data_IF_825644131280
#
_entry.id   IF_825644131280
#
_cell.length_a   1.000
_cell.length_b   1.000
_cell.length_c   1.000
_cell.angle_alpha   90.00
_cell.angle_beta   90.00
_cell.angle_gamma   90.00
#
_symmetry.space_group_name_H-M   'P 1'
#
loop_
_entity.id
_entity.type
_entity.pdbx_description
1 polymer ?
#
# COMPACT_ATOMS: atom_id res chain seq x y z
N UNK A 1 -7.27 -8.41 16.59
CA UNK A 1 -6.84 -7.89 17.95
C UNK A 1 -5.87 -7.05 17.64
N UNK A 2 -4.94 -6.93 17.24
CA UNK A 2 -3.35 -6.39 17.01
C UNK A 2 -3.80 -5.56 16.01
N UNK A 3 -4.27 -5.29 14.63
CA UNK A 3 -4.43 -4.69 13.75
C UNK A 3 -5.70 -3.58 14.74
N UNK A 4 -6.58 -3.29 15.51
CA UNK A 4 -7.00 -2.39 15.64
C UNK A 4 -6.40 -1.37 17.24
N UNK A 5 -5.63 -2.34 17.99
CA UNK A 5 -4.54 -1.75 18.90
C UNK A 5 -3.49 -0.98 17.84
N UNK A 6 -3.22 -1.43 17.03
CA UNK A 6 -2.17 -0.24 16.66
C UNK A 6 -2.71 0.65 16.14
N UNK A 7 -3.68 0.67 15.07
CA UNK A 7 -4.86 2.02 14.46
C UNK A 7 -4.90 2.56 15.57
N UNK A 8 -5.33 2.12 16.98
CA UNK A 8 -5.14 2.99 18.42
C UNK A 8 -4.45 3.76 18.71
N UNK A 9 -2.91 2.98 18.85
CA UNK A 9 -1.90 3.57 19.08
C UNK A 9 -1.50 4.37 18.90
N UNK A 10 -1.43 4.25 17.03
CA UNK A 10 -1.09 5.51 16.28
C UNK A 10 -2.15 6.87 16.13
N UNK A 11 -3.27 6.62 16.57
CA UNK A 11 -4.34 8.16 16.25
C UNK A 11 -3.96 9.02 17.62
N UNK A 12 -3.44 8.05 18.80
CA UNK A 12 -3.36 9.06 20.08
C UNK A 12 -1.82 9.78 19.74
N UNK A 13 -0.50 9.34 19.13
CA UNK A 13 0.33 9.56 19.06
C UNK A 13 0.80 10.43 17.97
N UNK A 14 0.66 11.67 18.11
CA UNK A 14 0.71 12.97 17.13
C UNK A 14 2.54 12.83 16.33
N UNK A 15 3.58 12.45 17.12
CA UNK A 15 4.98 11.93 16.38
C UNK A 15 5.16 10.22 16.25
N UNK A 16 5.14 10.19 14.97
CA UNK A 16 5.93 8.65 14.40
C UNK A 16 5.12 7.42 15.24
N UNK A 17 4.84 6.55 15.42
CA UNK A 17 4.46 5.45 15.99
C UNK A 17 5.70 4.60 15.41
N UNK A 18 7.04 4.04 16.24
CA UNK A 18 7.48 3.19 16.06
C UNK A 18 7.06 1.20 16.25
N UNK A 19 6.12 0.87 14.49
CA UNK A 19 5.96 0.23 14.10
C UNK A 19 6.58 -1.38 14.89
N UNK A 20 8.19 -0.88 14.74
CA UNK A 20 9.19 -1.82 15.34
C UNK A 20 8.62 -2.35 16.95
N UNK A 21 8.62 -1.20 17.92
CA UNK A 21 8.43 -1.48 19.22
C UNK A 21 7.30 -1.94 19.52
N UNK A 22 5.73 -1.64 18.80
CA UNK A 22 4.68 -2.25 18.26
C UNK A 22 4.91 -3.74 18.37
N UNK A 23 5.65 -4.14 17.73
CA UNK A 23 6.03 -5.94 16.98
C UNK A 23 6.48 -6.51 18.01
N UNK A 24 7.41 -5.75 18.15
CA UNK A 24 8.43 -6.25 19.71
C UNK A 24 7.61 -6.53 20.69
N UNK A 25 7.04 -5.93 21.38
CA UNK A 25 6.08 -6.13 22.11
C UNK A 25 4.69 -6.73 21.97
N UNK A 26 3.73 -7.15 21.07
CA UNK A 26 3.29 -7.86 20.81
C UNK A 26 3.52 -9.16 20.53
N UNK A 27 5.19 -9.39 19.91
CA UNK A 27 5.49 -10.78 20.06
C UNK A 27 6.12 -11.42 21.36
N UNK A 28 6.68 -10.41 22.29
CA UNK A 28 7.04 -10.77 23.71
C UNK A 28 5.99 -11.22 24.96
N UNK A 29 4.66 -10.23 24.58
CA UNK A 29 3.66 -10.62 25.21
C UNK A 29 3.31 -12.04 24.85
N UNK A 30 3.25 -12.34 23.58
CA UNK A 30 3.30 -13.83 23.12
C UNK A 30 4.10 -14.94 23.57
N UNK A 31 5.06 -15.10 23.70
CA UNK A 31 6.09 -15.40 23.89
C UNK A 31 6.26 -15.45 25.65
N UNK A 32 5.32 -14.71 26.17
CA UNK A 32 5.39 -14.34 28.14
C UNK A 32 4.21 -14.88 28.50
N UNK A 33 2.78 -15.34 27.65
CA UNK A 33 1.70 -15.49 28.10
C UNK A 33 1.64 -16.85 27.69
N UNK A 34 2.43 -17.71 26.51
CA UNK A 34 2.56 -18.98 25.97
C UNK A 34 3.92 -19.59 26.49
N UNK A 35 4.08 -20.20 27.73
CA UNK A 35 5.42 -21.26 27.72
C UNK A 35 5.51 -21.98 26.82
N UNK A 36 4.62 -22.73 26.36
CA UNK A 36 4.56 -23.68 24.70
C UNK A 36 5.94 -22.95 23.72
N UNK A 37 4.58 -21.50 23.57
CA UNK A 37 5.38 -21.05 21.90
C UNK A 37 6.67 -20.35 22.16
N UNK A 38 6.64 -20.39 23.54
CA UNK A 38 8.42 -19.73 23.94
C UNK A 38 9.49 -20.95 23.78
N UNK A 39 9.11 -21.83 24.26
CA UNK A 39 9.93 -23.18 24.33
C UNK A 39 9.99 -23.28 23.30
N UNK A 40 9.41 -23.63 22.04
CA UNK A 40 9.64 -24.15 20.77
C UNK A 40 10.34 -22.98 19.96
N UNK A 41 9.96 -21.22 20.61
CA UNK A 41 10.42 -20.21 19.84
C UNK A 41 12.71 -20.76 20.12
N UNK A 42 12.71 -20.91 21.08
CA UNK A 42 13.82 -20.90 22.16
C UNK A 42 14.44 -21.97 21.33
N UNK A 43 14.41 -23.13 21.12
CA UNK A 43 14.88 -24.05 20.77
C UNK A 43 14.57 -24.66 19.73
N UNK A 44 13.33 -24.57 19.35
CA UNK A 44 13.42 -25.11 17.87
C UNK A 44 13.67 -24.16 16.86
N UNK A 45 13.27 -23.03 17.17
CA UNK A 45 13.91 -21.92 15.85
C UNK A 45 14.59 -21.51 15.99
N UNK A 46 15.20 -20.58 17.17
CA UNK A 46 16.18 -19.69 17.54
C UNK A 46 17.62 -21.03 17.62
N UNK A 47 17.59 -22.23 18.23
CA UNK A 47 18.15 -22.95 18.53
C UNK A 47 19.18 -22.42 19.02
N UNK A 48 18.80 -22.19 20.17
CA UNK A 48 19.38 -22.35 22.00
C UNK A 48 19.42 -23.02 22.92
N UNK A 49 20.35 -23.75 23.85
CA UNK A 49 20.09 -24.74 24.61
C UNK A 49 19.13 -24.98 25.66
N UNK A 50 18.38 -25.94 25.88
CA UNK A 50 16.96 -26.01 26.81
C UNK A 50 17.05 -25.28 28.04
N UNK A 51 16.15 -24.43 28.48
CA UNK A 51 16.15 -23.78 29.23
C UNK A 51 14.94 -23.19 30.22
N UNK A 52 14.91 -22.76 31.34
CA UNK A 52 13.37 -21.57 31.67
C UNK A 52 13.86 -20.44 31.41
N UNK A 53 13.71 -19.96 30.44
CA UNK A 53 13.70 -18.62 29.63
C UNK A 53 12.93 -17.78 29.98
N UNK A 54 13.36 -16.37 30.26
CA UNK A 54 12.55 -15.29 30.91
C UNK A 54 12.31 -14.60 29.22
N UNK A 55 11.42 -13.85 28.79
CA UNK A 55 11.59 -12.77 27.85
C UNK A 55 11.24 -11.51 28.43
N UNK A 56 12.16 -10.54 28.45
CA UNK A 56 12.40 -8.97 28.57
C UNK A 56 12.31 -8.06 27.24
N UNK A 57 11.91 -6.67 27.09
CA UNK A 57 11.85 -6.24 26.29
C UNK A 57 12.75 -4.95 26.75
N UNK A 58 12.98 -3.89 25.80
CA UNK A 58 13.97 -2.99 25.30
C UNK A 58 14.76 -2.83 26.76
N UNK A 59 15.42 -3.62 27.23
CA UNK A 59 16.57 -3.99 28.71
C UNK A 59 17.70 -2.90 28.47
N UNK A 60 17.93 -1.79 29.36
CA UNK A 60 19.47 -1.38 29.27
C UNK A 60 20.38 -1.79 29.67
N UNK A 61 21.35 -1.76 29.21
CA UNK A 61 22.94 -2.68 29.67
C UNK A 61 23.65 -0.90 29.54
N UNK A 62 24.26 -0.88 30.74
CA UNK A 62 25.41 0.52 30.76
C UNK A 62 26.34 -0.10 30.28
N UNK A 63 26.97 0.33 28.94
CA UNK A 63 28.41 0.86 28.65
C UNK A 63 29.14 1.72 28.90
N UNK A 64 30.43 1.83 29.60
CA UNK A 64 30.90 2.52 30.07
C UNK A 64 31.33 4.47 28.33
N UNK A 65 31.53 3.83 27.18
CA UNK A 65 31.72 4.36 26.11
C UNK A 65 30.02 4.40 25.52
N UNK A 66 29.52 3.65 25.57
CA UNK A 66 28.08 4.15 25.18
C UNK A 66 26.98 4.08 26.23
N UNK A 67 26.53 5.04 27.11
CA UNK A 67 25.64 5.04 27.59
C UNK A 67 24.42 4.34 27.19
N UNK A 68 23.81 4.62 26.07
CA UNK A 68 22.59 3.89 25.42
C UNK A 68 22.56 2.77 24.94
N UNK A 69 23.09 1.78 25.36
CA UNK A 69 22.41 0.92 24.91
C UNK A 69 21.56 -0.36 25.47
N UNK A 70 20.53 0.22 24.63
CA UNK A 70 19.05 -0.74 24.84
C UNK A 70 18.63 -1.79 23.83
N UNK A 71 18.57 -3.18 24.42
CA UNK A 71 18.26 -4.16 23.75
C UNK A 71 16.49 -4.44 23.33
N UNK A 72 16.33 -5.04 22.24
CA UNK A 72 14.81 -4.54 22.15
C UNK A 72 14.34 -6.06 22.53
N UNK A 73 14.77 -7.08 22.65
CA UNK A 73 14.13 -8.81 23.13
C UNK A 73 15.66 -9.25 23.97
N UNK A 74 15.31 -9.71 25.12
CA UNK A 74 15.98 -10.26 26.11
C UNK A 74 15.78 -12.17 26.27
N UNK A 75 16.39 -12.88 25.78
CA UNK A 75 15.77 -13.96 26.54
C UNK A 75 16.42 -14.38 27.29
N UNK A 76 16.53 -14.99 28.46
CA UNK A 76 17.29 -15.18 29.08
C UNK A 76 17.08 -16.38 30.33
N UNK A 77 18.45 -17.12 30.71
CA UNK A 77 17.88 -18.67 31.47
C UNK A 77 19.54 -18.71 32.45
N UNK A 78 19.20 -19.47 32.73
CA UNK A 78 20.55 -19.72 34.21
C UNK A 78 21.87 -19.89 33.42
N UNK A 79 21.70 -20.43 32.27
CA UNK A 79 23.05 -20.88 31.34
C UNK A 79 23.47 -20.17 30.20
N UNK A 80 22.31 -18.95 29.85
CA UNK A 80 22.22 -18.43 28.48
C UNK A 80 21.80 -17.80 28.33
N UNK A 81 21.96 -16.19 27.58
CA UNK A 81 21.41 -15.08 27.72
C UNK A 81 21.76 -14.85 25.54
N UNK A 82 20.51 -14.54 25.10
CA UNK A 82 20.18 -14.31 24.15
C UNK A 82 20.02 -12.73 23.81
N UNK A 83 20.23 -11.81 22.95
CA UNK A 83 20.10 -10.45 22.88
C UNK A 83 19.43 -10.86 21.57
N UNK A 84 18.20 -10.22 20.89
CA UNK A 84 17.70 -9.92 19.47
C UNK A 84 17.22 -8.70 19.82
N UNK A 85 18.31 -8.49 18.29
CA UNK A 85 17.44 -6.84 17.41
C UNK A 85 16.37 -6.92 17.03
N UNK A 86 15.66 -6.21 16.74
CA UNK A 86 14.69 -6.34 15.64
C UNK A 86 14.08 -5.04 14.83
N UNK A 87 14.18 -5.14 13.28
CA UNK A 87 14.15 -4.43 12.67
C UNK A 87 12.63 -4.29 11.93
N UNK A 88 12.21 -3.42 11.28
CA UNK A 88 10.74 -3.25 10.88
C UNK A 88 10.95 -2.85 9.73
N UNK A 89 10.81 -1.57 9.60
CA UNK A 89 10.87 -0.52 9.03
C UNK A 89 12.12 0.78 8.42
N UNK A 90 13.12 0.03 9.62
CA UNK A 90 14.18 1.04 9.62
C UNK A 90 15.35 -0.24 9.22
N UNK A 91 16.56 0.65 9.01
CA UNK A 91 18.09 -0.54 8.90
C UNK A 91 18.34 -0.54 10.45
N UNK A 92 19.21 -1.00 10.75
CA UNK A 92 19.98 -1.13 11.64
C UNK A 92 20.76 0.11 12.43
N UNK A 93 20.37 0.87 13.49
CA UNK A 93 20.76 1.47 14.49
C UNK A 93 22.40 1.75 14.26
N UNK A 94 23.17 3.11 13.84
CA UNK A 94 24.55 3.13 14.24
C UNK A 94 25.12 2.15 15.16
N UNK A 95 25.96 1.28 14.66
CA UNK A 95 26.62 0.50 15.69
C UNK A 95 26.19 -0.77 16.98
N UNK A 96 24.80 -0.61 16.37
CA UNK A 96 23.99 -1.56 17.25
C UNK A 96 24.57 -2.55 17.91
N UNK A 97 24.41 -3.79 17.21
CA UNK A 97 24.75 -5.17 17.13
C UNK A 97 26.84 -4.77 17.66
N UNK A 98 27.24 -4.09 17.20
CA UNK A 98 28.62 -4.16 17.51
C UNK A 98 28.46 -3.73 19.42
N UNK A 99 27.49 -2.78 19.83
CA UNK A 99 27.08 -2.57 21.11
C UNK A 99 26.80 -3.68 22.30
N UNK A 100 25.70 -4.28 20.97
CA UNK A 100 25.03 -5.42 22.05
C UNK A 100 26.43 -6.95 22.19
N UNK A 101 27.45 -6.91 21.09
CA UNK A 101 28.44 -8.06 21.39
C UNK A 101 29.16 -7.50 22.60
N UNK A 102 29.62 -6.24 22.37
CA UNK A 102 30.62 -5.62 24.04
C UNK A 102 29.55 -5.94 25.04
N UNK A 103 28.28 -5.86 25.24
CA UNK A 103 27.55 -5.96 26.62
C UNK A 103 27.37 -7.71 26.75
N UNK A 104 27.60 -8.59 25.52
CA UNK A 104 27.26 -9.66 25.67
C UNK A 104 28.74 -10.52 26.11
N UNK A 105 29.95 -9.43 25.71
CA UNK A 105 31.19 -10.14 26.34
C UNK A 105 31.24 -9.93 27.98
N UNK A 106 30.03 -9.29 28.44
CA UNK A 106 30.59 -9.40 30.06
C UNK A 106 29.83 -10.56 30.78
N UNK A 107 29.28 -11.46 30.26
CA UNK A 107 28.69 -12.46 30.53
C UNK A 107 29.27 -13.54 29.87
N UNK A 108 30.40 -13.49 29.52
CA UNK A 108 31.38 -14.68 28.41
C UNK A 108 31.80 -15.76 29.56
N UNK A 109 32.09 -16.64 29.99
CA UNK A 109 32.10 -17.74 30.81
C UNK A 109 31.21 -17.83 32.26
N UNK A 110 30.33 -17.25 32.18
CA UNK A 110 28.99 -17.58 33.04
C UNK A 110 27.77 -18.02 32.58
N UNK A 111 27.60 -17.47 31.42
CA UNK A 111 26.10 -18.07 30.09
C UNK A 111 26.56 -17.91 29.05
N UNK A 112 26.13 -18.34 28.17
CA UNK A 112 26.48 -19.11 26.73
C UNK A 112 25.67 -17.86 26.38
N UNK A 113 26.47 -16.94 25.11
CA UNK A 113 26.11 -15.71 24.81
C UNK A 113 26.22 -16.20 23.36
N UNK A 114 24.27 -15.36 23.16
CA UNK A 114 23.99 -15.50 21.59
C UNK A 114 23.47 -14.05 20.66
N UNK A 115 23.88 -14.18 19.72
CA UNK A 115 22.94 -12.74 19.14
C UNK A 115 22.16 -12.97 18.08
N UNK A 116 20.75 -12.41 18.05
CA UNK A 116 19.95 -12.93 17.19
C UNK A 116 19.39 -11.35 16.16
N UNK A 117 19.17 -11.78 14.55
CA UNK A 117 18.63 -10.08 14.02
C UNK A 117 17.98 -10.66 13.69
N UNK A 118 16.62 -9.95 13.72
CA UNK A 118 15.28 -10.04 12.92
C UNK A 118 14.82 -9.15 12.38
N UNK A 119 14.64 -9.02 10.94
CA UNK A 119 14.08 -7.92 10.03
C UNK A 119 12.86 -8.26 9.22
N UNK A 120 12.29 -7.64 8.86
CA UNK A 120 11.07 -7.26 7.26
C UNK A 120 12.32 -7.48 6.61
N UNK A 121 13.00 -6.94 6.22
CA UNK A 121 13.54 -6.56 4.53
C UNK A 121 15.10 -6.92 4.54
N UNK A 122 15.08 -7.41 3.43
CA UNK A 122 16.81 -7.79 2.87
C UNK A 122 17.67 -6.91 3.55
N UNK A 123 18.38 -7.28 4.82
CA UNK A 123 19.41 -6.24 5.59
C UNK A 123 20.60 -7.98 5.72
N UNK A 124 21.87 -8.28 4.84
CA UNK A 124 21.90 -9.24 5.24
C UNK A 124 23.16 -8.60 6.17
N UNK A 125 23.61 -9.29 7.66
CA UNK A 125 24.92 -9.02 8.57
C UNK A 125 25.59 -10.71 7.99
N UNK A 126 26.74 -10.18 8.35
CA UNK A 126 28.07 -11.22 8.06
C UNK A 126 29.37 -10.86 9.15
N UNK A 127 29.74 -12.10 9.27
CA UNK A 127 30.80 -11.84 10.98
C UNK A 127 30.11 -10.84 11.97
N UNK A 128 29.42 -11.15 12.37
CA UNK A 128 28.93 -10.36 13.63
C UNK A 128 29.80 -11.17 14.97
N UNK A 129 29.21 -11.95 15.18
CA UNK A 129 29.37 -13.09 16.03
C UNK A 129 29.79 -14.53 15.87
N UNK A 130 30.48 -15.43 16.47
CA UNK A 130 30.30 -16.80 16.17
C UNK A 130 28.82 -17.53 16.58
N UNK A 131 28.01 -16.98 17.32
CA UNK A 131 26.88 -17.48 17.53
C UNK A 131 25.70 -16.47 16.99
N UNK A 132 25.85 -15.96 15.91
CA UNK A 132 25.31 -14.98 15.32
C UNK A 132 24.18 -15.75 14.10
N UNK A 133 22.81 -15.44 14.38
CA UNK A 133 22.03 -16.04 12.97
C UNK A 133 21.38 -14.48 13.31
N UNK A 134 20.88 -14.99 11.59
CA UNK A 134 20.01 -13.42 10.92
C UNK A 134 18.41 -14.16 11.05
N UNK A 135 17.35 -13.48 11.15
CA UNK A 135 15.93 -14.06 10.48
C UNK A 135 15.02 -13.26 9.96
N UNK A 136 13.98 -13.50 9.34
CA UNK A 136 12.91 -12.25 8.50
C UNK A 136 12.23 -12.90 9.41
N UNK A 137 11.09 -11.83 9.60
CA UNK A 137 9.89 -11.74 10.41
C UNK A 137 8.65 -12.59 9.47
N UNK A 138 8.95 -12.84 8.48
CA UNK A 138 8.28 -14.09 7.46
C UNK A 138 8.11 -15.27 7.54
N UNK A 139 9.67 -15.42 8.69
CA UNK A 139 9.79 -16.90 8.56
C UNK A 139 8.98 -17.22 10.13
N UNK A 140 9.54 -16.25 10.94
CA UNK A 140 8.62 -16.14 12.67
C UNK A 140 6.66 -16.30 12.40
N UNK A 141 6.42 -15.93 11.17
CA UNK A 141 5.05 -15.64 10.88
C UNK A 141 4.59 -16.90 10.47
N UNK A 142 5.64 -17.77 9.20
CA UNK A 142 5.18 -19.27 9.08
C UNK A 142 5.43 -20.10 9.98
N UNK A 143 6.23 -20.36 11.07
CA UNK A 143 6.68 -20.85 12.16
C UNK A 143 5.40 -20.64 12.72
N UNK A 144 4.88 -19.74 13.72
CA UNK A 144 3.77 -19.34 14.51
C UNK A 144 1.96 -19.65 13.39
N UNK A 145 2.41 -19.51 12.14
CA UNK A 145 1.26 -20.24 11.06
C UNK A 145 1.19 -22.01 11.24
N UNK A 146 2.24 -21.94 11.30
CA UNK A 146 2.41 -23.89 10.93
C UNK A 146 2.30 -24.43 11.88
N UNK A 147 2.63 -24.06 13.52
CA UNK A 147 3.16 -24.81 14.60
C UNK A 147 1.59 -24.47 15.23
N UNK A 148 1.67 -23.14 15.38
CA UNK A 148 0.39 -22.75 16.76
C UNK A 148 -0.87 -21.99 16.23
N UNK A 149 -1.29 -22.45 14.96
CA UNK A 149 -2.35 -21.80 14.44
C UNK A 149 -3.66 -21.94 15.20
N UNK A 150 -3.88 -22.89 15.61
CA UNK A 150 -4.90 -22.80 16.70
C UNK A 150 -5.42 -21.97 17.34
N UNK A 151 -4.08 -20.81 17.82
CA UNK A 151 -3.98 -20.49 19.08
C UNK A 151 -4.54 -18.87 18.59
N UNK A 152 -5.85 -18.43 18.57
CA UNK A 152 -6.82 -17.28 18.53
C UNK A 152 -5.76 -15.97 18.91
N UNK A 153 -4.54 -15.90 19.62
CA UNK A 153 -3.87 -14.57 19.45
C UNK A 153 -2.78 -15.07 18.57
N UNK A 154 -2.13 -16.15 18.16
CA UNK A 154 -1.51 -15.96 16.96
C UNK A 154 -2.10 -16.13 15.90
N UNK A 155 -2.81 -16.18 15.68
CA UNK A 155 -3.56 -16.03 14.24
C UNK A 155 -4.17 -14.42 14.47
N UNK A 156 -4.43 -14.13 14.89
CA UNK A 156 -4.47 -12.47 15.47
C UNK A 156 -3.32 -11.72 15.20
N UNK A 157 -1.95 -12.01 15.64
CA UNK A 157 -1.04 -11.44 15.30
C UNK A 157 -0.30 -11.71 13.94
N UNK A 158 -0.26 -12.94 13.77
CA UNK A 158 -0.62 -13.50 12.14
C UNK A 158 -0.93 -12.87 11.41
N UNK A 159 -2.05 -12.32 11.13
CA UNK A 159 -3.10 -11.41 10.97
C UNK A 159 -2.64 -9.79 10.59
N UNK A 160 -2.03 -9.77 11.93
CA UNK A 160 -1.37 -8.12 12.13
C UNK A 160 -0.11 -8.20 11.05
N UNK A 161 1.01 -9.37 10.94
CA UNK A 161 1.92 -9.29 10.41
C UNK A 161 1.60 -9.04 9.10
N UNK A 162 0.95 -10.22 8.33
CA UNK A 162 0.39 -10.06 7.01
C UNK A 162 0.09 -8.80 6.38
N UNK A 163 -0.60 -7.78 7.58
CA UNK A 163 -1.36 -6.49 7.27
C UNK A 163 -0.17 -5.30 6.83
N UNK A 164 1.14 -6.00 7.81
CA UNK A 164 2.05 -5.04 7.81
C UNK A 164 2.99 -5.56 6.49
N UNK A 165 2.91 -6.40 5.93
CA UNK A 165 3.83 -6.80 4.96
C UNK A 165 5.34 -7.84 5.33
N UNK A 166 4.90 -8.32 6.74
CA UNK A 166 5.78 -9.33 7.35
C UNK A 166 5.53 -10.37 7.26
N UNK A 167 4.61 -11.35 6.92
CA UNK A 167 3.97 -12.29 6.83
C UNK A 167 4.14 -12.98 5.36
N UNK A 168 5.19 -12.24 4.40
CA UNK A 168 5.37 -12.50 2.85
C UNK A 168 5.94 -13.09 2.69
N UNK A 169 6.34 -14.36 2.55
CA UNK A 169 7.65 -14.80 1.59
C UNK A 169 8.00 -14.06 0.39
N UNK A 170 9.24 -13.32 -0.11
CA UNK A 170 9.61 -12.49 -1.36
C UNK A 170 10.42 -13.64 -1.76
N UNK A 171 9.84 -14.67 -2.48
CA UNK A 171 10.38 -15.74 -3.44
C UNK A 171 9.66 -15.21 -4.74
N UNK A 172 10.31 -15.29 -5.22
CA UNK A 172 9.53 -15.16 -6.85
C UNK A 172 9.25 -16.51 -7.31
N UNK A 173 7.93 -16.62 -7.25
CA UNK A 173 7.19 -17.53 -7.75
C UNK A 173 6.78 -17.78 -9.36
N UNK A 174 6.41 -19.48 -9.70
CA UNK A 174 6.37 -18.96 -11.56
C UNK A 174 4.77 -18.57 -11.38
N UNK A 175 4.12 -18.88 -10.54
CA UNK A 175 2.75 -17.99 -10.26
C UNK A 175 3.04 -16.39 -10.50
N UNK A 176 3.63 -15.89 -9.66
CA UNK A 176 4.14 -14.44 -9.57
C UNK A 176 4.31 -14.25 -10.86
N UNK A 177 5.61 -14.52 -11.49
CA UNK A 177 6.07 -14.60 -12.60
C UNK A 177 4.70 -14.21 -14.11
N UNK A 178 4.03 -15.22 -13.89
CA UNK A 178 3.09 -15.64 -15.05
C UNK A 178 2.07 -14.17 -14.42
N UNK A 179 1.51 -14.24 -13.33
CA UNK A 179 0.45 -12.65 -13.44
C UNK A 179 1.23 -11.53 -13.75
N UNK A 180 2.33 -11.45 -13.33
CA UNK A 180 3.22 -10.19 -14.17
C UNK A 180 2.90 -9.83 -15.95
N UNK A 181 2.98 -11.16 -16.14
CA UNK A 181 3.17 -11.40 -17.95
C UNK A 181 1.88 -10.93 -17.69
N UNK A 182 0.43 -11.80 -17.39
CA UNK A 182 -0.73 -11.58 -17.73
C UNK A 182 -1.39 -9.90 -17.40
N UNK A 183 -1.00 -9.19 -15.67
CA UNK A 183 -0.97 -7.81 -15.82
C UNK A 183 -0.36 -7.18 -17.25
N UNK A 184 0.62 -7.22 -17.56
CA UNK A 184 1.68 -6.50 -18.59
C UNK A 184 0.60 -6.61 -20.34
N UNK A 185 0.39 -7.84 -20.31
CA UNK A 185 -1.14 -8.10 -21.50
C UNK A 185 -1.97 -7.23 -21.35
N UNK A 186 -2.70 -7.26 -20.23
CA UNK A 186 -4.05 -6.95 -20.05
C UNK A 186 -3.93 -5.22 -20.09
N UNK A 187 -2.81 -5.09 -19.13
CA UNK A 187 -2.42 -3.57 -18.83
C UNK A 187 -2.46 -2.93 -20.84
N UNK A 188 -1.16 -3.35 -21.59
CA UNK A 188 -1.36 -2.89 -23.15
C UNK A 188 -2.71 -3.02 -23.84
N UNK A 189 -3.31 -4.14 -23.21
CA UNK A 189 -4.79 -3.94 -24.50
C UNK A 189 -5.65 -2.94 -23.50
N UNK A 190 -5.75 -2.64 -22.44
CA UNK A 190 -6.39 -1.46 -21.74
C UNK A 190 -6.20 -0.13 -22.39
N UNK A 191 -4.33 -0.04 -22.59
CA UNK A 191 -4.15 0.99 -22.78
C UNK A 191 -4.81 1.39 -24.88
N UNK A 192 -4.65 0.54 -25.59
CA UNK A 192 -5.03 0.20 -26.39
C UNK A 192 -5.98 0.43 -26.91
N UNK A 193 -6.86 0.27 -26.49
CA UNK A 193 -8.58 0.68 -26.28
C UNK A 193 -8.84 2.38 -25.84
N UNK A 194 -8.08 2.75 -25.13
CA UNK A 194 -7.62 3.63 -24.51
C UNK A 194 -7.22 4.96 -25.26
N UNK A 195 -6.49 5.03 -25.75
CA UNK A 195 -5.32 5.42 -27.34
C UNK A 195 -6.67 5.74 -28.05
N UNK A 196 -7.67 4.71 -28.66
CA UNK A 196 -8.92 4.80 -29.75
C UNK A 196 -9.46 5.60 -28.89
N UNK A 197 -10.26 5.78 -27.70
CA UNK A 197 -10.98 6.95 -27.28
C UNK A 197 -10.48 8.06 -26.98
N UNK A 198 -8.80 8.23 -27.22
CA UNK A 198 -7.72 9.62 -26.86
C UNK A 198 -8.24 10.42 -28.43
N UNK A 199 -8.30 9.54 -29.66
CA UNK A 199 -7.95 10.59 -31.01
C UNK A 199 -9.55 10.63 -30.97
N UNK A 200 -10.39 10.15 -30.46
CA UNK A 200 -11.95 10.84 -30.87
C UNK A 200 -12.06 11.84 -29.59
N UNK A 201 -11.67 11.79 -28.55
CA UNK A 201 -11.18 12.99 -27.81
C UNK A 201 -11.07 14.32 -28.58
N UNK A 202 -9.79 14.19 -28.72
CA UNK A 202 -8.93 15.00 -29.66
C UNK A 202 -9.63 15.89 -30.62
N UNK A 203 -10.32 15.11 -31.41
CA UNK A 203 -11.54 15.76 -32.50
C UNK A 203 -12.71 16.45 -31.69
N UNK A 204 -13.45 15.91 -30.38
CA UNK A 204 -14.38 16.91 -29.86
C UNK A 204 -13.35 17.66 -28.96
N UNK A 205 -12.38 17.85 -29.06
CA UNK A 205 -11.73 19.59 -28.27
C UNK A 205 -10.55 19.50 -28.64
N UNK A 206 -10.03 19.80 -30.20
CA UNK A 206 -9.11 19.95 -30.80
C UNK A 206 -8.26 21.08 -30.37
N UNK A 207 -8.35 22.15 -29.27
CA UNK A 207 -7.95 23.28 -28.91
C UNK A 207 -6.82 22.87 -27.54
N UNK A 208 -7.38 21.84 -27.20
CA UNK A 208 -6.89 20.68 -25.79
C UNK A 208 -5.42 20.44 -25.58
N UNK A 209 -4.55 21.09 -24.74
CA UNK A 209 -2.94 19.85 -24.97
C UNK A 209 -3.66 19.04 -24.04
N UNK A 210 -4.43 17.78 -24.58
CA UNK A 210 -4.44 16.82 -23.72
C UNK A 210 -3.05 16.46 -22.61
N UNK A 211 -3.24 16.34 -21.59
CA UNK A 211 -2.24 16.17 -20.55
C UNK A 211 -2.35 14.92 -20.68
N UNK A 212 -1.88 13.72 -21.67
CA UNK A 212 -1.08 12.87 -21.46
C UNK A 212 -0.02 12.50 -20.39
N UNK A 213 -0.92 12.82 -18.94
CA UNK A 213 0.49 12.98 -18.13
C UNK A 213 0.91 11.10 -18.18
N UNK A 214 2.06 11.02 -18.05
CA UNK A 214 2.67 9.68 -18.58
C UNK A 214 1.70 8.28 -18.24
N UNK A 215 1.21 7.85 -19.45
CA UNK A 215 1.38 6.42 -18.96
C UNK A 215 2.04 5.68 -18.26
N UNK A 216 3.51 6.12 -17.97
CA UNK A 216 4.45 5.46 -17.32
C UNK A 216 4.63 5.78 -15.64
N UNK A 217 3.68 6.77 -15.51
CA UNK A 217 3.98 7.34 -14.22
C UNK A 217 3.04 6.00 -13.18
N UNK A 218 4.20 5.15 -12.88
CA UNK A 218 3.71 3.90 -11.49
C UNK A 218 2.97 4.66 -10.55
N UNK A 219 3.25 5.56 -9.82
CA UNK A 219 2.28 6.24 -8.81
C UNK A 219 0.43 6.02 -9.21
N UNK A 220 0.44 6.45 -10.44
CA UNK A 220 -1.05 6.45 -10.33
C UNK A 220 -1.50 4.93 -11.41
N UNK A 221 -0.87 4.31 -11.49
CA UNK A 221 -0.88 2.94 -11.62
C UNK A 221 -1.52 2.13 -10.33
N UNK A 222 -0.42 2.31 -9.65
CA UNK A 222 -0.53 1.42 -8.47
C UNK A 222 -1.16 2.27 -6.95
N UNK A 223 -1.20 3.23 -6.83
CA UNK A 223 -1.83 4.33 -5.71
C UNK A 223 -3.90 4.61 -6.46
N UNK A 224 -3.25 5.07 -7.59
CA UNK A 224 -4.55 5.22 -8.32
C UNK A 224 -5.67 4.52 -8.76
N UNK A 225 -4.95 3.31 -8.84
CA UNK A 225 -5.71 2.54 -10.29
C UNK A 225 -6.55 2.53 -10.95
N UNK A 226 -5.78 3.57 -11.88
CA UNK A 226 -6.70 3.86 -13.25
C UNK A 226 -5.37 4.82 -14.24
N UNK A 227 -5.67 4.80 -15.26
CA UNK A 227 -5.25 5.22 -16.65
C UNK A 227 -5.77 6.26 -17.51
N UNK A 228 -5.58 7.37 -17.70
CA UNK A 228 -6.64 8.44 -18.18
C UNK A 228 -6.22 9.86 -19.22
N UNK A 229 -6.64 10.39 -19.92
CA UNK A 229 -6.70 11.64 -20.45
C UNK A 229 -7.77 12.22 -19.97
N UNK A 230 -7.24 13.78 -19.53
CA UNK A 230 -8.05 15.13 -18.84
C UNK A 230 -7.93 16.82 -19.59
N UNK A 231 -8.47 16.99 -19.35
CA UNK A 231 -8.88 18.44 -19.67
C UNK A 231 -9.12 19.27 -18.34
N UNK A 232 -7.90 19.66 -17.67
CA UNK A 232 -8.66 20.58 -16.72
C UNK A 232 -9.00 22.00 -17.15
N UNK A 233 -9.99 22.80 -15.72
CA UNK A 233 -9.91 24.76 -15.93
C UNK A 233 -10.91 24.78 -16.92
N UNK A 234 -11.80 23.70 -16.79
CA UNK A 234 -12.54 23.77 -18.23
C UNK A 234 -13.69 25.45 -18.47
N UNK A 235 -13.57 26.77 -17.23
CA UNK A 235 -14.01 27.59 -17.52
C UNK A 235 -13.21 29.14 -17.14
N UNK A 236 -13.27 29.71 -17.96
CA UNK A 236 -12.86 31.21 -18.02
C UNK A 236 -12.28 32.00 -17.11
N UNK A 237 -13.63 32.30 -15.95
CA UNK A 237 -13.23 33.18 -14.63
C UNK A 237 -12.83 32.37 -13.81
N UNK A 238 -13.28 30.60 -13.49
CA UNK A 238 -13.23 30.25 -12.47
C UNK A 238 -12.07 28.92 -12.36
N UNK A 239 -10.46 29.49 -12.98
CA UNK A 239 -9.49 28.85 -12.63
C UNK A 239 -9.17 28.21 -11.34
N UNK A 240 -9.16 29.22 -10.11
CA UNK A 240 -8.93 28.66 -9.15
C UNK A 240 -10.12 27.31 -8.72
N UNK A 241 -10.69 26.96 -9.08
CA UNK A 241 -11.93 26.02 -8.63
C UNK A 241 -11.18 24.65 -9.72
N UNK A 242 -10.77 23.41 -9.12
CA UNK A 242 -10.98 22.29 -9.63
C UNK A 242 -12.36 22.05 -10.34
N UNK A 243 -12.09 21.81 -12.15
CA UNK A 243 -12.81 21.52 -13.10
C UNK A 243 -12.58 20.81 -14.05
N UNK A 244 -12.70 19.68 -14.36
CA UNK A 244 -12.05 18.79 -15.80
C UNK A 244 -13.17 17.59 -15.79
N UNK A 245 -12.68 17.13 -17.62
CA UNK A 245 -13.58 16.21 -18.43
C UNK A 245 -12.26 15.18 -18.75
N UNK A 246 -12.66 14.16 -18.36
CA UNK A 246 -11.63 12.87 -17.91
C UNK A 246 -12.24 11.45 -18.49
N UNK A 247 -11.48 10.87 -19.44
CA UNK A 247 -11.74 9.92 -19.88
C UNK A 247 -10.56 8.52 -19.08
N UNK A 248 -11.04 7.89 -18.91
CA UNK A 248 -10.46 6.57 -18.35
C UNK A 248 -10.40 5.12 -17.91
N UNK A 249 -9.50 4.29 -17.98
CA UNK A 249 -9.64 2.93 -17.66
C UNK A 249 -9.37 3.01 -16.46
N UNK A 250 -10.20 1.92 -15.45
CA UNK A 250 -10.00 1.88 -14.42
C UNK A 250 -9.92 0.00 -13.71
N UNK A 251 -7.82 0.08 -13.89
CA UNK A 251 -7.75 -1.20 -13.70
C UNK A 251 -8.27 -2.10 -13.22
N UNK A 252 -7.97 -1.80 -11.55
CA UNK A 252 -9.50 -2.91 -10.69
C UNK A 252 -10.64 -3.32 -11.10
N UNK A 253 -11.65 -2.48 -11.56
CA UNK A 253 -12.95 -2.88 -11.59
C UNK A 253 -12.63 -3.03 -12.99
N UNK A 254 -11.84 -3.02 -13.96
CA UNK A 254 -11.84 -3.23 -15.89
C UNK A 254 -13.16 -2.40 -16.39
N UNK A 255 -13.41 -0.99 -15.99
CA UNK A 255 -14.03 -0.25 -16.80
C UNK A 255 -13.64 0.83 -17.41
N UNK A 256 -14.29 1.07 -18.17
CA UNK A 256 -13.69 2.59 -19.18
C UNK A 256 -14.97 3.83 -18.14
N UNK A 257 -14.04 4.40 -17.99
CA UNK A 257 -15.16 6.22 -17.57
C UNK A 257 -14.76 7.51 -18.16
N UNK A 258 -15.94 7.78 -18.62
CA UNK A 258 -16.32 9.01 -18.86
C UNK A 258 -16.48 10.30 -18.24
N UNK A 259 -15.91 10.91 -17.60
CA UNK A 259 -16.67 12.01 -16.69
C UNK A 259 -16.28 13.35 -16.70
N UNK A 260 -17.59 14.26 -16.53
CA UNK A 260 -17.05 15.38 -15.65
C UNK A 260 -16.97 16.24 -14.31
N UNK A 261 -16.77 16.60 -13.85
CA UNK A 261 -16.02 16.65 -12.44
C UNK A 261 -16.10 18.64 -12.13
N UNK A 262 -16.75 18.87 -11.23
CA UNK A 262 -16.36 19.83 -10.49
C UNK A 262 -16.24 19.93 -8.91
N UNK A 263 -15.65 20.67 -8.19
CA UNK A 263 -15.09 20.69 -6.98
C UNK A 263 -16.70 21.54 -6.20
N UNK A 264 -16.77 21.01 -5.19
CA UNK A 264 -17.73 21.12 -4.48
C UNK A 264 -18.40 22.74 -3.90
N UNK A 265 -17.09 23.60 -3.81
CA UNK A 265 -17.31 24.82 -3.73
C UNK A 265 -16.94 25.37 -5.26
N UNK A 266 -16.76 25.20 -6.16
CA UNK A 266 -17.22 25.52 -7.20
C UNK A 266 -18.54 26.47 -7.63
N UNK A 267 -18.15 27.57 -7.80
CA UNK A 267 -19.28 28.88 -8.33
C UNK A 267 -20.45 27.77 -9.26
N UNK A 268 -20.43 27.44 -9.90
CA UNK A 268 -21.32 26.97 -11.01
C UNK A 268 -21.41 25.90 -10.46
N UNK A 269 -20.79 25.18 -9.98
CA UNK A 269 -21.53 24.12 -8.97
C UNK A 269 -23.06 23.89 -9.09
N UNK A 270 -23.82 24.57 -8.19
CA UNK A 270 -25.46 23.86 -8.48
C UNK A 270 -26.35 24.28 -9.90
N UNK A 271 -25.73 25.33 -10.80
CA UNK A 271 -26.04 25.61 -12.06
C UNK A 271 -26.02 24.13 -12.66
N UNK A 272 -24.59 23.85 -12.56
CA UNK A 272 -23.98 22.72 -13.60
C UNK A 272 -25.25 21.22 -12.82
N UNK A 273 -25.52 21.13 -11.25
CA UNK A 273 -26.30 20.04 -11.02
C UNK A 273 -27.48 19.44 -11.13
N UNK A 274 -28.38 20.73 -11.47
CA UNK A 274 -29.77 21.41 -12.25
C UNK A 274 -29.85 21.01 -13.40
N UNK A 275 -28.66 21.33 -14.19
CA UNK A 275 -28.53 21.13 -16.03
C UNK A 275 -28.37 19.87 -15.87
N UNK A 276 -27.38 18.92 -15.42
CA UNK A 276 -26.84 17.42 -15.47
C UNK A 276 -28.03 16.96 -15.06
N UNK A 277 -29.18 17.29 -14.48
CA UNK A 277 -30.31 16.08 -13.84
C UNK A 277 -31.28 15.86 -15.44
N UNK A 278 -30.87 16.20 -16.29
CA UNK A 278 -31.86 15.87 -17.69
C UNK A 278 -30.99 15.22 -18.69
N UNK A 279 -29.44 14.72 -18.43
CA UNK A 279 -28.71 13.95 -19.25
C UNK A 279 -28.92 12.01 -19.14
N UNK A 280 -29.38 11.99 -19.73
CA UNK A 280 -29.73 10.47 -20.08
C UNK A 280 -28.41 9.77 -20.29
N UNK A 281 -28.41 8.46 -19.51
CA UNK A 281 -26.87 7.81 -20.06
C UNK A 281 -25.66 8.42 -18.63
N UNK A 282 -26.16 9.37 -18.02
CA UNK A 282 -25.00 9.50 -17.46
C UNK A 282 -25.47 9.93 -15.82
N UNK A 283 -24.88 9.13 -14.96
CA UNK A 283 -24.78 9.02 -13.31
C UNK A 283 -24.24 10.77 -12.60
N UNK A 284 -25.14 11.13 -11.84
CA UNK A 284 -24.67 11.90 -10.98
C UNK A 284 -24.13 11.57 -10.04
N UNK A 285 -23.41 11.32 -9.85
CA UNK A 285 -22.63 10.56 -8.31
C UNK A 285 -22.00 11.84 -7.82
N UNK A 286 -22.33 11.99 -6.45
CA UNK A 286 -21.86 13.01 -5.13
C UNK A 286 -20.63 11.69 -4.38
N UNK A 287 -19.69 11.88 -5.30
CA UNK A 287 -18.79 11.06 -4.49
C UNK A 287 -18.14 11.57 -3.35
N UNK A 288 -17.60 12.34 -2.72
CA UNK A 288 -17.22 12.67 -1.22
C UNK A 288 -17.48 14.16 -1.25
N UNK A 289 -16.82 14.23 0.06
CA UNK A 289 -16.14 15.68 0.32
C UNK A 289 -15.68 17.02 -0.14
N UNK A 290 -14.99 16.29 -1.66
CA UNK A 290 -14.24 17.36 -2.39
C UNK A 290 -15.04 17.77 -3.63
N UNK A 291 -16.45 17.11 -4.37
CA UNK A 291 -16.51 17.88 -5.16
C UNK A 291 -17.93 16.41 -5.59
N UNK A 292 -18.69 16.99 -6.96
CA UNK A 292 -19.71 16.23 -7.77
C UNK A 292 -19.12 15.41 -8.94
N UNK A 293 -19.57 14.90 -9.36
CA UNK A 293 -19.20 13.75 -10.82
C UNK A 293 -20.15 13.96 -11.64
N UNK A 294 -20.36 13.66 -12.42
CA UNK A 294 -21.41 13.34 -13.74
C UNK A 294 -20.54 12.68 -14.83
N UNK A 295 -20.75 11.13 -14.87
CA UNK A 295 -20.23 9.97 -15.10
C UNK A 295 -20.89 8.74 -16.23
N UNK A 296 -20.05 8.65 -17.06
CA UNK A 296 -20.75 7.18 -17.48
C UNK A 296 -19.86 6.44 -17.25
N UNK A 297 -20.04 5.04 -17.04
CA UNK A 297 -19.05 4.17 -16.83
C UNK A 297 -19.32 2.27 -17.72
N UNK A 298 -18.45 1.91 -18.14
CA UNK A 298 -18.79 0.72 -18.85
C UNK A 298 -17.78 -0.36 -18.76
N UNK A 299 -17.94 -1.51 -18.20
CA UNK A 299 -17.48 -2.37 -18.15
C UNK A 299 -16.82 -3.37 -19.24
N UNK A 300 -15.47 -3.55 -19.40
CA UNK A 300 -14.91 -3.82 -20.41
C UNK A 300 -15.31 -5.24 -20.94
N UNK A 301 -16.13 -6.68 -20.12
CA UNK A 301 -16.88 -7.64 -20.16
C UNK A 301 -18.07 -7.27 -21.07
N UNK A 302 -18.91 -6.20 -21.36
CA UNK A 302 -19.73 -5.91 -22.00
C UNK A 302 -19.41 -5.66 -23.47
N UNK A 303 -18.22 -5.77 -24.08
CA UNK A 303 -17.70 -5.80 -25.19
C UNK A 303 -17.39 -7.18 -25.43
N UNK A 304 -16.89 -8.22 -24.69
CA UNK A 304 -16.50 -9.66 -24.74
C UNK A 304 -16.87 -10.46 -26.00
N UNK A 305 -18.47 -10.20 -26.44
CA UNK A 305 -18.97 -10.90 -27.11
C UNK A 305 -19.69 -10.51 -28.45
N UNK A 306 -18.95 -9.11 -28.86
CA UNK A 306 -18.95 -8.31 -30.13
C UNK A 306 -18.22 -8.96 -31.41
N UNK A 307 -19.21 -9.05 -32.15
CA UNK A 307 -17.78 -9.10 -33.38
C UNK A 307 -17.21 -8.27 -33.84
N UNK A 308 -17.53 -6.93 -33.43
CA UNK A 308 -16.37 -6.10 -33.94
C UNK A 308 -16.14 -5.02 -32.29
N UNK A 309 -15.46 -5.26 -31.20
CA UNK A 309 -15.21 -5.06 -30.34
C UNK A 309 -14.47 -3.65 -30.44
N UNK A 310 -13.69 -3.55 -30.86
CA UNK A 310 -13.41 -2.17 -31.50
C UNK A 310 -14.16 -1.21 -32.04
N UNK A 311 -14.90 -1.73 -32.94
CA UNK A 311 -15.92 -0.35 -33.12
C UNK A 311 -17.19 -0.07 -32.45
N UNK A 312 -17.59 -1.06 -31.35
CA UNK A 312 -18.73 -0.67 -30.31
C UNK A 312 -17.67 -0.25 -28.97
N UNK A 313 -16.36 -0.08 -28.55
CA UNK A 313 -15.75 0.62 -27.66
C UNK A 313 -15.73 2.26 -28.48
N UNK A 314 -15.42 2.05 -29.15
CA UNK A 314 -15.22 3.30 -30.23
C UNK A 314 -16.79 4.03 -30.24
N UNK A 315 -18.08 3.58 -30.65
CA UNK A 315 -19.16 4.02 -30.70
C UNK A 315 -19.79 4.15 -29.00
N UNK A 316 -19.24 3.59 -28.06
CA UNK A 316 -19.61 4.01 -26.81
C UNK A 316 -18.62 5.49 -26.28
N UNK A 317 -17.01 5.51 -26.55
CA UNK A 317 -16.73 6.67 -26.40
C UNK A 317 -17.62 7.85 -27.56
N UNK A 318 -17.96 7.49 -28.75
CA UNK A 318 -18.38 8.69 -29.65
C UNK A 318 -19.56 9.49 -28.92
N UNK A 319 -20.22 8.39 -28.68
CA UNK A 319 -21.76 8.51 -27.87
C UNK A 319 -21.80 9.42 -26.74
N UNK A 320 -21.07 9.28 -25.72
CA UNK A 320 -20.23 9.77 -24.67
C UNK A 320 -19.67 11.04 -24.63
N UNK A 321 -19.17 11.33 -26.09
CA UNK A 321 -18.63 12.74 -25.84
C UNK A 321 -19.40 13.49 -26.79
N UNK A 322 -20.40 13.00 -27.80
CA UNK A 322 -21.72 13.73 -28.02
C UNK A 322 -22.24 14.37 -27.09
N UNK A 323 -22.60 13.61 -25.90
CA UNK A 323 -23.62 13.83 -24.52
C UNK A 323 -22.35 15.32 -23.96
N UNK A 324 -21.61 15.38 -23.87
CA UNK A 324 -20.67 16.56 -23.15
C UNK A 324 -20.34 17.20 -23.64
N UNK A 325 -20.52 17.51 -25.37
CA UNK A 325 -20.38 18.02 -26.35
C UNK A 325 -21.38 19.17 -26.51
N UNK A 326 -22.49 18.26 -26.65
CA UNK A 326 -23.94 18.91 -26.59
C UNK A 326 -24.57 20.01 -25.00
N UNK A 327 -24.07 18.90 -24.00
CA UNK A 327 -23.95 19.74 -22.92
C UNK A 327 -23.09 21.32 -22.78
N UNK A 328 -21.94 21.50 -23.23
CA UNK A 328 -21.41 22.41 -23.36
C UNK A 328 -21.84 23.29 -24.72
N UNK A 329 -22.05 23.20 -25.60
CA UNK A 329 -22.59 24.28 -26.56
C UNK A 329 -24.27 23.96 -26.16
N UNK A 330 -24.94 23.74 -25.68
CA UNK A 330 -26.25 24.20 -25.55
C UNK A 330 -26.53 24.63 -23.96
N UNK A 331 -25.11 25.46 -23.61
CA UNK A 331 -24.92 26.09 -22.15
C UNK A 331 -23.45 26.97 -22.28
N UNK A 332 -23.85 27.76 -23.05
CA UNK A 332 -22.70 29.17 -23.65
C UNK A 332 -22.66 29.86 -22.55
N UNK A 333 -23.53 30.41 -21.79
CA UNK A 333 -23.77 31.36 -20.43
C UNK A 333 -23.01 30.80 -19.11
N UNK A 334 -22.10 29.36 -19.35
CA UNK A 334 -21.43 28.86 -18.32
C UNK A 334 -20.37 29.51 -18.72
N UNK A 335 -19.75 30.24 -19.27
CA UNK A 335 -18.55 30.98 -19.67
C UNK A 335 -17.46 30.10 -19.95
N UNK A 336 -17.06 28.54 -20.67
CA UNK A 336 -16.35 27.74 -20.79
C UNK A 336 -14.97 28.46 -21.42
N UNK A 337 -14.02 27.64 -20.85
CA UNK A 337 -12.88 27.92 -21.60
C UNK A 337 -12.57 27.92 -23.18
N UNK A 338 -11.93 28.23 -23.71
CA UNK A 338 -11.65 28.58 -25.38
C UNK A 338 -10.90 26.68 -25.82
N UNK A 339 -10.42 26.36 -25.16
CA UNK A 339 -9.99 25.57 -25.12
C UNK A 339 -10.98 24.08 -25.12
N UNK A 340 -12.15 24.22 -24.39
CA UNK A 340 -12.91 23.27 -24.57
C UNK A 340 -13.96 23.14 -25.46
N UNK A 341 -14.14 24.23 -26.50
CA UNK A 341 -14.98 24.84 -27.45
C UNK A 341 -14.41 24.12 -28.64
N UNK A 342 -15.24 24.19 -29.69
CA UNK A 342 -14.98 23.62 -31.34
C UNK A 342 -13.87 24.84 -31.86
#
# INVERSE_FOLDING_TARGET
MFNNLYKLYRNNNSQHTPLEDFNTECFAGILNCYPEILNSFVVDFLDLPLGAYNVSTQLYYPLSEDPNCIVDMVLESDNCICFIENKVNSVEGFEQLERYKKVLESFKGEKETVLRYITKWSDVKINISPRFKQYRWYEIADWLQREFAENVLVTNYYNFLKSQNMARKKEITTDGVIALKNFYDAYSTAILHLESGQKIFQNYFPKTLTHGHNFQSYKRIIEGHRVYYIISDLFKEHKNYHSEILLAFHIRDVTFQLQLWLSLTHPLGPKILERVSVLKDFDVANKNEHGFMINRNIKLYNFIDAEDVDGEIKKWFTSGFDVIRNFIDDNPDLNWDAKVLR
#
